data_IF_396953249139
#
_entry.id   IF_396953249139
#
_cell.length_a   1.000
_cell.length_b   1.000
_cell.length_c   1.000
_cell.angle_alpha   90.00
_cell.angle_beta   90.00
_cell.angle_gamma   90.00
#
_symmetry.space_group_name_H-M   'P 1'
#
loop_
_entity.id
_entity.type
_entity.pdbx_description
1 polymer ?
#
# COMPACT_ATOMS: atom_id res chain seq x y z
N UNK A 1 -15.42 -8.99 -5.49
CA UNK A 1 -16.03 -9.21 -4.58
C UNK A 1 -16.81 -9.57 -4.62
N UNK A 2 -17.92 -10.58 -3.76
CA UNK A 2 -19.77 -10.41 -3.66
C UNK A 2 -20.28 -9.33 -3.71
N UNK A 3 -21.24 -9.01 -4.78
CA UNK A 3 -22.14 -7.49 -4.50
C UNK A 3 -23.43 -7.71 -5.32
N UNK A 4 -24.21 -7.02 -5.01
CA UNK A 4 -25.60 -7.07 -5.72
C UNK A 4 -25.70 -7.56 -7.16
N UNK A 5 -24.34 -6.25 -7.70
CA UNK A 5 -24.58 -6.94 -9.49
C UNK A 5 -24.07 -8.60 -9.68
N UNK A 6 -24.00 -9.29 -8.71
CA UNK A 6 -23.13 -11.02 -9.14
C UNK A 6 -23.80 -11.63 -8.43
N UNK A 7 -25.23 -11.16 -7.59
CA UNK A 7 -25.89 -12.19 -7.21
C UNK A 7 -25.61 -12.22 -5.77
N UNK A 8 -24.72 -11.72 -4.91
CA UNK A 8 -23.83 -11.59 -3.69
C UNK A 8 -22.88 -13.40 -4.28
N UNK A 9 -22.80 -13.72 -5.21
CA UNK A 9 -21.72 -15.02 -5.92
C UNK A 9 -20.11 -14.30 -5.75
N UNK A 10 -19.41 -15.07 -5.35
CA UNK A 10 -17.73 -15.05 -4.93
C UNK A 10 -17.36 -15.09 -6.31
N UNK A 11 -16.43 -14.02 -6.97
CA UNK A 11 -15.50 -14.23 -8.47
C UNK A 11 -15.29 -15.72 -8.58
N UNK A 12 -14.95 -16.33 -7.42
CA UNK A 12 -14.27 -17.46 -7.70
C UNK A 12 -15.33 -18.43 -8.24
N UNK A 13 -16.45 -18.54 -7.47
CA UNK A 13 -17.52 -19.51 -8.10
C UNK A 13 -18.18 -18.98 -8.99
N UNK A 14 -18.56 -17.71 -9.66
CA UNK A 14 -18.49 -17.62 -10.68
C UNK A 14 -17.70 -17.92 -12.12
N UNK A 15 -16.12 -18.19 -11.45
CA UNK A 15 -15.48 -18.66 -12.30
C UNK A 15 -15.49 -19.94 -12.71
N UNK A 16 -15.53 -20.44 -11.42
CA UNK A 16 -14.99 -22.48 -11.30
C UNK A 16 -16.90 -22.93 -11.25
N UNK A 17 -17.82 -22.27 -11.12
CA UNK A 17 -19.21 -22.69 -10.52
C UNK A 17 -19.00 -23.84 -9.10
N UNK A 18 -18.08 -23.57 -8.24
CA UNK A 18 -17.85 -24.09 -6.98
C UNK A 18 -17.81 -23.63 -5.97
N UNK A 19 -18.47 -22.99 -4.96
CA UNK A 19 -18.13 -22.65 -3.60
C UNK A 19 -16.98 -22.69 -3.08
N UNK A 20 -16.36 -21.33 -2.85
CA UNK A 20 -14.97 -21.68 -2.09
C UNK A 20 -14.52 -21.97 -0.25
N UNK A 21 -14.15 -22.90 -0.29
CA UNK A 21 -14.05 -24.15 1.05
C UNK A 21 -13.19 -22.91 1.80
N UNK A 22 -13.29 -22.36 2.68
CA UNK A 22 -12.94 -21.66 3.83
C UNK A 22 -12.68 -22.33 5.36
N UNK A 23 -12.68 -24.06 5.31
CA UNK A 23 -12.46 -25.07 6.22
C UNK A 23 -11.07 -24.87 6.39
N UNK A 24 -10.37 -24.48 5.42
CA UNK A 24 -8.75 -24.08 6.13
C UNK A 24 -8.48 -22.54 6.72
N UNK A 25 -9.25 -22.01 6.77
CA UNK A 25 -8.97 -20.74 7.38
C UNK A 25 -9.27 -21.03 9.03
N UNK A 26 -8.22 -20.06 9.88
CA UNK A 26 -8.28 -20.56 11.44
C UNK A 26 -8.03 -19.37 12.34
N UNK A 27 -8.43 -19.01 13.16
CA UNK A 27 -8.57 -17.67 14.26
C UNK A 27 -6.57 -17.93 14.02
N UNK A 28 -6.24 -16.94 14.25
CA UNK A 28 -4.30 -16.64 14.01
C UNK A 28 -4.53 -16.60 15.81
N UNK A 29 -2.69 -16.89 16.12
CA UNK A 29 -3.01 -17.10 17.67
C UNK A 29 -3.16 -17.64 18.43
N UNK A 30 -3.69 -18.90 17.99
CA UNK A 30 -4.72 -20.25 18.75
C UNK A 30 -3.64 -21.24 18.96
N UNK A 31 -4.09 -22.08 20.15
CA UNK A 31 -3.58 -23.50 20.04
C UNK A 31 -3.42 -24.05 18.59
N UNK A 32 -2.51 -25.16 18.41
CA UNK A 32 -2.46 -26.11 17.63
C UNK A 32 -1.54 -26.97 17.69
N UNK A 33 -1.75 -28.15 17.52
CA UNK A 33 -1.48 -29.52 17.35
C UNK A 33 -0.88 -30.68 16.91
N UNK A 34 0.53 -30.00 15.99
CA UNK A 34 0.96 -30.83 15.26
C UNK A 34 1.72 -32.06 15.20
N UNK A 35 0.94 -33.30 14.70
CA UNK A 35 1.67 -34.26 14.48
C UNK A 35 3.00 -34.41 14.19
N UNK A 36 3.77 -35.11 15.02
CA UNK A 36 5.19 -34.91 15.23
C UNK A 36 5.55 -36.20 14.13
N UNK A 37 6.28 -35.76 13.63
CA UNK A 37 6.94 -37.03 12.15
C UNK A 37 7.30 -38.07 12.95
N UNK A 38 7.31 -39.47 12.37
CA UNK A 38 7.52 -40.76 12.72
C UNK A 38 9.08 -40.80 13.24
N UNK A 39 9.47 -40.47 12.80
CA UNK A 39 11.08 -40.80 12.86
C UNK A 39 11.79 -40.09 14.17
N UNK A 40 10.44 -38.70 14.41
CA UNK A 40 10.80 -37.74 15.57
C UNK A 40 10.29 -38.13 17.10
N UNK A 41 9.35 -40.00 16.82
CA UNK A 41 8.83 -40.40 17.64
C UNK A 41 9.62 -41.23 18.43
N UNK A 42 9.80 -41.65 19.52
CA UNK A 42 9.77 -42.92 20.59
C UNK A 42 8.51 -43.57 20.90
N UNK A 43 8.73 -44.97 20.97
CA UNK A 43 7.04 -45.88 21.17
C UNK A 43 6.48 -45.03 22.51
N UNK A 44 6.59 -44.55 23.21
CA UNK A 44 5.99 -44.07 24.37
C UNK A 44 5.70 -42.60 24.67
N UNK A 45 6.34 -41.46 23.52
CA UNK A 45 6.12 -40.14 23.58
C UNK A 45 4.79 -39.86 22.91
N UNK A 46 4.07 -38.88 23.75
CA UNK A 46 2.37 -37.85 22.68
C UNK A 46 2.95 -37.89 21.19
N UNK A 47 2.03 -37.92 20.43
CA UNK A 47 2.32 -37.54 19.06
C UNK A 47 2.14 -36.29 18.65
N UNK A 48 1.79 -35.45 19.48
CA UNK A 48 1.77 -34.00 19.06
C UNK A 48 2.09 -33.67 20.63
N UNK A 49 2.35 -32.19 19.88
CA UNK A 49 3.21 -31.00 21.26
C UNK A 49 2.25 -29.88 20.81
N UNK A 50 1.67 -28.51 22.04
CA UNK A 50 1.13 -27.73 21.64
C UNK A 50 2.13 -26.49 21.45
N UNK A 51 1.54 -25.93 20.35
CA UNK A 51 1.86 -24.66 19.45
C UNK A 51 1.31 -23.53 19.16
N UNK A 52 1.73 -22.58 18.59
CA UNK A 52 0.90 -21.32 18.49
C UNK A 52 0.89 -21.49 17.12
N UNK A 53 -0.52 -20.95 16.22
CA UNK A 53 -0.43 -20.20 15.06
C UNK A 53 -0.31 -19.45 14.54
N UNK A 54 0.34 -19.60 13.28
CA UNK A 54 1.39 -18.55 12.75
C UNK A 54 1.05 -17.76 11.75
N UNK A 55 -0.35 -18.43 11.30
CA UNK A 55 -0.68 -18.33 9.64
C UNK A 55 0.51 -19.22 8.49
N UNK A 56 -0.23 -19.06 7.18
CA UNK A 56 0.04 -20.04 5.83
C UNK A 56 1.36 -20.29 5.63
N UNK A 57 1.63 -21.18 5.43
CA UNK A 57 2.94 -21.46 4.43
C UNK A 57 3.01 -21.22 3.24
N UNK A 58 4.06 -19.69 2.86
CA UNK A 58 4.05 -19.41 1.39
C UNK A 58 4.65 -20.13 0.23
N UNK A 59 4.98 -21.56 0.90
CA UNK A 59 5.78 -22.32 -0.40
C UNK A 59 5.17 -23.82 -0.43
N UNK A 60 4.45 -24.35 0.60
CA UNK A 60 3.65 -25.19 0.22
C UNK A 60 2.57 -25.37 1.01
N UNK A 61 0.97 -25.74 0.67
CA UNK A 61 0.08 -26.20 1.62
C UNK A 61 0.66 -27.08 3.00
N UNK A 62 0.30 -26.20 3.53
CA UNK A 62 0.75 -25.97 5.50
C UNK A 62 0.38 -24.90 6.39
N UNK A 63 0.73 -25.05 7.41
CA UNK A 63 0.17 -24.24 8.80
C UNK A 63 1.47 -23.85 9.36
N UNK A 64 1.70 -22.21 9.70
CA UNK A 64 3.41 -22.17 10.44
C UNK A 64 3.01 -22.40 11.63
N UNK A 65 3.92 -23.40 12.63
CA UNK A 65 3.27 -23.87 14.39
C UNK A 65 4.32 -22.95 14.80
N UNK A 66 4.63 -22.24 15.71
CA UNK A 66 5.87 -21.70 16.87
C UNK A 66 5.80 -22.71 18.40
N UNK A 67 6.60 -23.10 18.66
CA UNK A 67 7.32 -23.66 19.66
C UNK A 67 7.89 -22.92 20.59
N UNK A 68 6.89 -22.10 21.56
CA UNK A 68 6.69 -20.98 22.59
C UNK A 68 8.73 -21.55 23.42
N UNK A 69 9.14 -22.64 23.94
CA UNK A 69 10.18 -22.60 24.75
C UNK A 69 11.24 -22.77 24.02
N UNK A 70 11.19 -22.66 22.42
CA UNK A 70 12.41 -22.81 21.23
C UNK A 70 12.51 -21.75 20.41
N UNK A 71 11.44 -21.16 20.69
CA UNK A 71 10.80 -19.80 19.24
C UNK A 71 11.02 -20.82 18.01
N UNK A 72 11.10 -21.76 17.86
CA UNK A 72 11.04 -22.42 16.62
C UNK A 72 9.98 -22.80 16.30
N UNK A 73 9.86 -22.52 14.63
CA UNK A 73 8.69 -22.11 13.67
C UNK A 73 8.84 -23.43 13.24
N UNK A 74 7.77 -24.41 13.08
CA UNK A 74 7.68 -25.75 11.94
C UNK A 74 6.43 -25.40 11.16
N UNK A 75 6.19 -26.10 10.36
CA UNK A 75 5.24 -26.44 9.18
C UNK A 75 4.62 -27.36 9.24
N UNK A 76 3.32 -27.97 9.47
CA UNK A 76 2.61 -28.89 9.66
C UNK A 76 1.15 -28.99 8.61
N UNK A 77 1.25 -30.23 7.77
CA UNK A 77 -0.26 -30.38 7.27
C UNK A 77 -1.40 -30.97 7.77
N UNK A 78 -0.78 -31.76 9.15
CA UNK A 78 -1.78 -32.33 9.96
C UNK A 78 -1.21 -31.97 11.22
N UNK A 79 -2.58 -31.34 11.88
CA UNK A 79 -2.55 -30.80 13.08
C UNK A 79 -4.33 -30.24 13.70
N UNK A 80 -4.34 -30.17 14.48
CA UNK A 80 -6.01 -29.95 15.28
C UNK A 80 -5.59 -28.71 16.01
N UNK A 81 -6.83 -27.76 16.09
CA UNK A 81 -6.65 -26.34 16.63
C UNK A 81 -7.32 -26.35 17.87
N UNK A 82 -6.94 -25.73 18.73
CA UNK A 82 -7.92 -24.83 19.31
C UNK A 82 -7.86 -23.72 19.81
N UNK A 83 -9.54 -23.40 18.71
CA UNK A 83 -9.21 -21.84 18.74
C UNK A 83 -9.86 -21.13 19.54
N UNK A 84 -10.29 -21.40 20.70
CA UNK A 84 -10.55 -21.00 22.42
C UNK A 84 -9.19 -20.66 22.87
N UNK A 85 -8.40 -21.23 22.80
CA UNK A 85 -6.68 -21.30 23.58
C UNK A 85 -5.92 -20.47 22.80
N UNK A 86 -5.34 -19.51 23.88
CA UNK A 86 -4.70 -18.15 23.50
C UNK A 86 -3.52 -18.41 24.10
N UNK A 87 -2.21 -19.11 23.86
CA UNK A 87 -1.11 -19.52 24.67
C UNK A 87 -0.24 -17.77 24.89
N UNK A 88 -0.47 -16.18 24.11
CA UNK A 88 -0.37 -15.46 24.30
C UNK A 88 -0.48 -13.97 25.22
N UNK A 89 -2.07 -14.73 25.74
CA UNK A 89 -2.75 -13.83 26.16
C UNK A 89 -2.60 -13.08 27.88
N UNK A 90 -1.49 -13.50 28.12
CA UNK A 90 -1.11 -13.96 29.69
C UNK A 90 -0.04 -12.90 29.60
N UNK A 91 0.89 -12.65 28.80
CA UNK A 91 2.11 -11.85 28.78
C UNK A 91 2.01 -10.31 28.63
N UNK A 92 2.42 -10.14 30.50
CA UNK A 92 2.33 -8.43 30.74
C UNK A 92 3.89 -7.94 30.31
N UNK A 93 3.38 -6.78 29.49
CA UNK A 93 4.45 -6.09 28.71
C UNK A 93 5.61 -5.54 29.74
N UNK A 94 6.59 -5.35 30.19
CA UNK A 94 7.62 -4.41 31.16
C UNK A 94 7.41 -2.72 30.48
N UNK A 95 7.00 -2.23 31.22
CA UNK A 95 7.18 -0.85 30.70
C UNK A 95 8.52 -0.28 30.75
N UNK A 96 9.12 0.90 29.79
CA UNK A 96 10.73 1.35 30.15
C UNK A 96 10.53 2.97 31.01
N UNK A 97 11.37 2.98 31.87
CA UNK A 97 11.20 4.18 32.66
C UNK A 97 11.65 5.22 31.36
N UNK A 98 11.67 6.77 31.62
CA UNK A 98 12.15 7.90 31.38
C UNK A 98 13.22 8.28 32.35
N UNK A 99 14.81 8.31 31.83
CA UNK A 99 15.78 9.39 32.12
C UNK A 99 15.54 11.04 31.63
N UNK A 100 15.84 11.61 32.79
CA UNK A 100 15.76 13.20 32.31
C UNK A 100 17.23 13.83 31.68
N UNK A 101 17.13 14.73 30.58
CA UNK A 101 17.47 16.08 30.50
C UNK A 101 17.66 16.16 29.02
N UNK A 102 17.43 17.68 28.98
CA UNK A 102 17.23 18.43 27.40
C UNK A 102 18.36 19.45 27.50
N UNK A 103 18.91 19.37 26.18
CA UNK A 103 19.93 21.00 25.80
C UNK A 103 19.29 21.78 24.99
N UNK A 104 19.24 23.11 25.24
CA UNK A 104 19.13 24.17 25.44
C UNK A 104 18.23 24.55 23.30
N UNK A 105 17.21 24.67 23.54
CA UNK A 105 16.49 25.15 22.11
C UNK A 105 16.19 26.66 21.79
N UNK A 106 16.85 27.21 20.14
CA UNK A 106 16.60 28.25 20.02
C UNK A 106 15.88 28.09 18.23
N UNK A 107 14.99 27.60 17.95
CA UNK A 107 14.14 27.87 17.08
C UNK A 107 12.73 27.93 16.92
N UNK A 108 12.28 29.71 17.14
CA UNK A 108 10.49 30.09 17.61
C UNK A 108 10.12 30.28 16.47
N UNK A 109 8.90 29.64 15.54
CA UNK A 109 8.20 30.34 14.83
C UNK A 109 6.96 31.27 16.27
N UNK A 110 6.32 32.19 15.49
CA UNK A 110 5.35 32.80 17.06
C UNK A 110 3.51 32.39 16.41
N UNK A 111 2.76 32.20 17.21
CA UNK A 111 2.03 32.62 17.58
C UNK A 111 1.21 32.79 18.56
N UNK A 112 0.22 33.63 19.21
CA UNK A 112 -0.68 34.35 20.40
C UNK A 112 -2.26 34.29 20.06
N UNK A 113 -2.65 33.53 21.40
CA UNK A 113 -4.32 34.21 21.52
C UNK A 113 -5.30 33.30 20.54
N UNK A 114 -6.50 32.71 20.41
CA UNK A 114 -7.38 32.74 21.61
C UNK A 114 -8.74 31.63 21.04
N UNK A 115 -9.67 31.33 22.07
CA UNK A 115 -10.35 31.30 23.39
C UNK A 115 -10.76 30.52 23.85
N UNK A 116 -11.55 30.54 25.13
CA UNK A 116 -12.77 29.47 25.37
C UNK A 116 -14.25 30.04 25.52
N UNK A 117 -14.99 29.60 25.22
CA UNK A 117 -15.75 28.85 26.61
C UNK A 117 -16.87 27.17 26.16
N UNK A 118 -16.48 26.24 27.05
CA UNK A 118 -17.46 25.29 27.82
C UNK A 118 -18.84 24.90 28.04
N UNK A 119 -18.86 24.09 28.50
CA UNK A 119 -20.58 23.73 29.25
C UNK A 119 -21.30 22.38 28.27
N UNK A 120 -21.73 21.97 28.74
CA UNK A 120 -22.13 20.44 29.50
C UNK A 120 -22.26 19.42 29.34
N UNK A 121 -22.46 18.38 30.25
CA UNK A 121 -22.86 16.91 29.81
C UNK A 121 -24.06 16.49 30.23
N UNK A 122 -24.89 15.32 29.57
CA UNK A 122 -26.01 14.87 30.12
C UNK A 122 -25.90 13.06 29.51
N UNK A 123 -26.19 12.78 31.12
CA UNK A 123 -26.94 11.28 31.09
C UNK A 123 -26.38 9.98 30.47
N UNK A 124 -26.46 8.69 31.27
CA UNK A 124 -26.51 7.28 30.80
C UNK A 124 -28.02 6.90 31.20
N UNK A 125 -27.94 5.71 30.02
CA UNK A 125 -29.17 4.74 30.57
C UNK A 125 -28.65 3.69 30.64
N UNK A 126 -29.07 2.32 31.47
CA UNK A 126 -28.55 1.11 31.91
C UNK A 126 -29.37 0.15 31.76
N UNK A 127 -29.26 -1.40 31.73
CA UNK A 127 -29.96 -2.46 32.27
C UNK A 127 -31.08 -3.16 31.16
N UNK A 128 -31.47 -3.91 31.11
CA UNK A 128 -30.81 -5.40 31.48
C UNK A 128 -30.25 -6.51 30.73
N UNK A 129 -29.79 -7.47 31.62
CA UNK A 129 -29.23 -9.04 30.21
C UNK A 129 -30.92 -9.86 30.70
N UNK A 130 -30.70 -10.57 30.19
CA UNK A 130 -31.20 -12.32 30.61
C UNK A 130 -30.27 -13.63 29.78
N UNK A 131 -30.67 -14.34 31.02
CA UNK A 131 -29.58 -15.83 30.67
C UNK A 131 -30.47 -16.81 30.34
N UNK A 132 -30.51 -17.40 29.33
CA UNK A 132 -30.72 -19.24 29.47
C UNK A 132 -29.97 -20.47 28.82
N UNK A 133 -30.38 -21.27 29.72
CA UNK A 133 -29.20 -22.29 30.16
C UNK A 133 -29.02 -23.52 28.94
N UNK A 134 -27.92 -24.18 28.92
CA UNK A 134 -27.67 -25.40 28.19
C UNK A 134 -28.30 -26.78 28.61
N UNK A 135 -29.08 -27.78 27.71
CA UNK A 135 -29.29 -29.04 27.61
C UNK A 135 -28.69 -29.23 27.14
N UNK A 136 -27.86 -30.93 27.07
CA UNK A 136 -27.49 -31.80 26.01
C UNK A 136 -28.18 -33.52 26.76
N UNK A 137 -28.06 -34.67 26.73
CA UNK A 137 -27.57 -35.43 26.10
C UNK A 137 -28.61 -36.14 24.80
N UNK A 138 -27.66 -37.42 23.71
CA UNK A 138 -26.79 -38.06 23.93
C UNK A 138 -26.54 -39.15 23.20
N UNK A 139 -25.30 -39.88 23.21
CA UNK A 139 -24.54 -40.60 22.51
C UNK A 139 -24.84 -41.98 21.90
N UNK A 140 -24.42 -42.84 20.54
CA UNK A 140 -24.18 -43.94 20.75
C UNK A 140 -23.53 -44.14 18.97
N UNK A 141 -23.21 -45.00 18.71
CA UNK A 141 -22.20 -45.59 17.88
C UNK A 141 -21.73 -46.74 16.61
N UNK A 142 -21.11 -46.60 15.74
CA UNK A 142 -20.61 -48.00 14.82
C UNK A 142 -20.94 -48.67 13.97
N UNK A 143 -20.40 -48.98 13.00
CA UNK A 143 -20.39 -49.66 11.38
C UNK A 143 -21.02 -50.84 10.99
N UNK A 144 -21.60 -50.87 9.33
CA UNK A 144 -21.53 -52.33 8.58
C UNK A 144 -20.97 -52.05 7.65
N UNK A 145 -19.35 -52.57 7.22
CA UNK A 145 -19.46 -53.21 5.62
C UNK A 145 -20.38 -54.69 5.77
N UNK A 146 -20.65 -55.84 4.79
CA UNK A 146 -19.28 -55.82 3.83
C UNK A 146 -20.89 -55.33 2.34
N UNK A 147 -20.63 -56.36 0.97
CA UNK A 147 -19.30 -57.25 0.56
C UNK A 147 -18.81 -56.74 -0.57
N UNK A 148 -18.66 -57.45 -1.82
CA UNK A 148 -17.65 -57.70 -3.21
C UNK A 148 -18.19 -58.65 -4.05
N UNK A 149 -17.13 -58.12 -5.31
CA UNK A 149 -17.22 -59.23 -6.58
C UNK A 149 -17.90 -58.01 -7.40
N UNK A 150 -18.36 -58.52 -8.64
CA UNK A 150 -17.07 -58.64 -9.95
C UNK A 150 -16.86 -58.14 -11.08
N UNK A 151 -16.31 -57.74 -11.40
CA UNK A 151 -16.17 -56.89 -13.11
C UNK A 151 -15.44 -57.99 -14.00
N UNK A 152 -16.46 -57.75 -14.96
CA UNK A 152 -15.98 -58.86 -16.27
C UNK A 152 -15.04 -57.72 -17.35
N UNK A 153 -14.33 -58.97 -18.25
CA UNK A 153 -13.50 -58.12 -19.07
C UNK A 153 -13.27 -58.61 -20.31
N UNK A 154 -13.24 -57.97 -20.97
CA UNK A 154 -12.76 -57.70 -22.20
C UNK A 154 -12.53 -56.15 -23.33
N UNK A 155 -11.72 -56.20 -24.39
CA UNK A 155 -10.32 -56.87 -24.66
C UNK A 155 -9.04 -55.67 -25.12
N UNK A 156 -7.88 -56.01 -24.34
CA UNK A 156 -6.79 -55.16 -24.80
C UNK A 156 -5.90 -55.30 -26.29
N UNK A 157 -5.95 -54.00 -27.07
CA UNK A 157 -5.06 -53.52 -28.31
C UNK A 157 -3.35 -53.48 -27.64
N UNK A 158 -2.22 -53.81 -28.62
CA UNK A 158 -1.30 -54.04 -28.24
C UNK A 158 -0.20 -52.82 -28.14
N UNK A 159 0.99 -52.65 -26.94
CA UNK A 159 1.58 -51.78 -26.19
C UNK A 159 2.57 -51.63 -27.34
N UNK A 160 2.57 -50.72 -28.38
CA UNK A 160 3.51 -50.63 -28.96
C UNK A 160 3.67 -48.95 -28.92
N UNK A 161 5.18 -48.37 -28.95
CA UNK A 161 5.51 -46.86 -29.48
C UNK A 161 5.52 -45.97 -28.71
N UNK A 162 5.86 -45.38 -27.38
CA UNK A 162 6.04 -43.92 -27.04
C UNK A 162 5.98 -43.25 -28.08
N UNK A 163 5.07 -42.12 -28.40
CA UNK A 163 5.42 -41.06 -29.31
C UNK A 163 6.83 -40.34 -28.97
N UNK A 164 7.45 -40.32 -29.21
CA UNK A 164 9.05 -39.65 -28.28
C UNK A 164 8.93 -37.98 -28.73
N UNK A 165 7.99 -37.01 -28.46
CA UNK A 165 7.98 -36.05 -29.03
C UNK A 165 9.77 -35.22 -28.36
N UNK A 166 10.27 -34.80 -29.15
CA UNK A 166 11.93 -33.92 -28.66
C UNK A 166 11.93 -33.05 -27.46
N UNK A 167 10.39 -32.54 -27.04
CA UNK A 167 10.30 -31.60 -26.46
C UNK A 167 10.59 -32.31 -24.83
N UNK A 168 11.96 -32.12 -24.25
CA UNK A 168 12.17 -32.41 -22.66
C UNK A 168 11.46 -31.39 -22.50
N UNK A 169 10.10 -32.09 -21.34
CA UNK A 169 9.92 -30.28 -20.43
C UNK A 169 10.57 -30.41 -18.63
N UNK A 170 10.99 -29.72 -18.25
CA UNK A 170 11.72 -29.43 -17.27
C UNK A 170 10.90 -30.51 -16.07
N UNK A 171 9.70 -31.18 -16.30
CA UNK A 171 9.19 -32.29 -15.51
C UNK A 171 9.83 -33.45 -15.29
N UNK A 172 9.96 -33.59 -16.71
CA UNK A 172 11.21 -35.21 -16.96
C UNK A 172 12.21 -35.33 -16.31
N UNK A 173 13.21 -34.03 -16.34
CA UNK A 173 14.41 -34.40 -15.80
C UNK A 173 14.67 -34.01 -14.06
N UNK A 174 13.75 -34.20 -13.42
CA UNK A 174 13.84 -33.84 -12.39
C UNK A 174 14.51 -32.73 -11.06
N UNK A 175 15.30 -32.03 -12.39
CA UNK A 175 16.19 -30.91 -11.85
C UNK A 175 15.01 -29.78 -11.34
N UNK A 176 14.69 -29.53 -10.24
CA UNK A 176 13.91 -28.76 -9.36
C UNK A 176 15.36 -27.62 -8.78
N UNK A 177 16.13 -27.41 -8.85
CA UNK A 177 17.32 -26.20 -8.30
C UNK A 177 16.30 -25.59 -8.19
N UNK A 178 16.21 -24.85 -6.73
CA UNK A 178 15.56 -24.28 -5.99
C UNK A 178 15.91 -22.85 -6.73
N UNK A 179 14.55 -22.45 -6.96
CA UNK A 179 15.01 -20.97 -7.42
C UNK A 179 15.47 -20.03 -7.07
N UNK A 180 16.65 -19.24 -7.34
CA UNK A 180 17.65 -18.25 -6.77
C UNK A 180 16.71 -17.32 -7.07
N UNK A 181 16.06 -16.71 -6.05
CA UNK A 181 15.26 -15.25 -5.91
C UNK A 181 16.02 -14.33 -5.29
N UNK A 182 17.32 -13.68 -6.55
CA UNK A 182 17.34 -12.54 -6.58
C UNK A 182 17.10 -11.97 -5.45
N UNK A 183 17.95 -11.59 -4.06
CA UNK A 183 17.62 -10.44 -3.47
C UNK A 183 17.94 -9.07 -3.66
N UNK A 184 17.14 -8.54 -4.79
CA UNK A 184 17.43 -7.30 -5.40
C UNK A 184 17.16 -5.88 -4.32
N UNK A 185 16.95 -6.18 -3.03
CA UNK A 185 16.85 -5.55 -2.02
C UNK A 185 17.88 -4.88 -1.43
N UNK A 186 19.21 -6.00 -2.25
CA UNK A 186 20.34 -5.60 -1.17
C UNK A 186 21.60 -5.01 -2.00
N UNK A 187 21.39 -4.42 -3.02
CA UNK A 187 22.84 -4.03 -3.66
C UNK A 187 22.34 -2.80 -4.59
N UNK A 188 21.93 -1.40 -3.95
CA UNK A 188 22.24 -0.31 -4.34
C UNK A 188 23.74 -0.35 -4.71
N UNK A 189 24.20 -0.38 -6.27
CA UNK A 189 25.60 -0.19 -6.23
C UNK A 189 26.47 0.95 -5.57
N UNK A 190 27.51 1.12 -5.76
CA UNK A 190 28.09 2.17 -4.38
C UNK A 190 28.02 3.16 -5.35
N UNK A 191 27.21 4.37 -5.11
CA UNK A 191 27.09 5.71 -5.55
C UNK A 191 27.92 6.46 -4.96
N UNK A 192 28.55 7.35 -5.69
CA UNK A 192 30.39 8.26 -5.21
C UNK A 192 29.61 9.03 -3.93
N UNK A 193 27.86 9.08 -4.04
CA UNK A 193 27.37 9.92 -3.26
C UNK A 193 27.13 9.02 -1.65
N UNK A 194 27.19 9.97 -0.42
CA UNK A 194 26.48 9.53 0.96
C UNK A 194 25.50 8.93 0.69
N UNK A 195 24.76 7.64 1.39
CA UNK A 195 23.51 7.50 1.84
C UNK A 195 22.59 8.61 2.13
N UNK A 196 21.26 8.43 1.56
CA UNK A 196 20.57 9.39 2.58
C UNK A 196 20.19 9.11 3.89
N UNK A 197 20.24 10.18 4.81
CA UNK A 197 20.10 10.07 6.32
C UNK A 197 18.58 9.25 6.31
N UNK A 198 18.56 7.97 7.33
CA UNK A 198 17.58 7.25 8.01
C UNK A 198 16.91 8.44 8.67
N UNK A 199 17.35 8.97 9.82
CA UNK A 199 16.87 9.76 10.41
C UNK A 199 16.94 11.52 10.48
N UNK A 200 16.15 11.88 11.65
CA UNK A 200 16.25 13.41 11.66
C UNK A 200 17.97 13.61 12.89
N UNK A 201 18.34 12.81 13.66
CA UNK A 201 19.35 13.46 13.76
C UNK A 201 20.65 12.90 13.76
N UNK A 202 20.51 12.25 11.77
CA UNK A 202 21.41 12.41 10.98
C UNK A 202 21.58 13.26 10.19
N UNK A 203 19.91 13.53 9.79
CA UNK A 203 19.84 14.62 9.16
C UNK A 203 20.34 16.01 9.47
N UNK A 204 20.29 16.53 10.56
CA UNK A 204 19.94 18.26 11.26
C UNK A 204 21.94 18.18 11.08
N UNK A 205 22.35 17.29 10.99
CA UNK A 205 23.96 17.93 11.06
C UNK A 205 24.27 18.22 9.66
N UNK A 206 23.87 18.41 8.86
CA UNK A 206 23.89 18.64 7.66
C UNK A 206 23.30 19.67 6.81
N UNK A 207 24.18 20.42 6.43
CA UNK A 207 23.27 22.20 5.79
C UNK A 207 22.23 21.68 4.91
N UNK A 208 21.95 21.24 4.12
CA UNK A 208 21.30 21.00 3.00
C UNK A 208 20.71 19.39 3.08
N UNK A 209 20.02 19.25 4.02
CA UNK A 209 19.37 18.75 5.09
C UNK A 209 18.50 19.46 5.61
N UNK A 210 19.33 20.42 6.63
CA UNK A 210 18.07 21.39 7.31
C UNK A 210 17.22 22.49 6.17
N UNK A 211 18.44 22.75 5.49
CA UNK A 211 17.43 23.09 4.24
C UNK A 211 16.19 22.82 4.04
N UNK A 212 16.71 21.85 3.20
CA UNK A 212 15.10 20.79 2.78
C UNK A 212 13.89 20.10 3.80
N UNK A 213 14.62 20.52 5.31
CA UNK A 213 13.30 20.53 5.81
C UNK A 213 12.46 21.70 6.48
N UNK A 214 13.39 22.87 5.79
CA UNK A 214 12.89 24.30 5.97
C UNK A 214 12.01 24.38 5.20
N UNK A 215 12.38 23.93 4.26
CA UNK A 215 11.60 24.18 3.00
C UNK A 215 10.10 23.32 2.85
N UNK A 216 10.25 22.20 3.30
CA UNK A 216 8.72 21.47 3.71
C UNK A 216 7.83 22.22 4.64
N UNK A 217 8.64 22.65 5.78
CA UNK A 217 7.86 22.90 7.10
C UNK A 217 7.25 24.43 6.18
N UNK A 218 8.18 25.20 5.72
CA UNK A 218 7.52 26.59 4.77
C UNK A 218 6.25 25.98 4.22
N UNK A 219 6.62 25.20 3.43
CA UNK A 219 5.75 24.82 2.68
C UNK A 219 3.84 24.15 3.45
N UNK A 220 4.02 23.77 4.34
CA UNK A 220 3.10 22.76 5.56
C UNK A 220 2.60 24.22 5.81
N UNK A 221 3.36 24.93 6.69
CA UNK A 221 2.62 26.82 7.06
C UNK A 221 2.09 27.18 6.03
N UNK A 222 2.77 27.57 4.89
CA UNK A 222 2.09 28.11 3.91
C UNK A 222 0.49 28.10 3.88
N UNK A 223 0.23 26.60 3.61
CA UNK A 223 -0.46 26.09 3.38
C UNK A 223 -1.54 25.89 4.61
N UNK A 224 -1.49 26.60 5.40
CA UNK A 224 -2.43 26.03 7.06
C UNK A 224 -2.77 24.97 7.46
N UNK A 225 -1.61 23.74 7.05
CA UNK A 225 -2.04 22.44 7.34
C UNK A 225 -2.31 22.12 8.38
N UNK A 226 -1.89 22.89 9.76
CA UNK A 226 -2.00 22.60 10.90
C UNK A 226 -2.75 24.13 11.60
N UNK A 227 -3.37 24.25 12.97
CA UNK A 227 -3.03 24.72 14.41
C UNK A 227 -2.57 23.99 15.39
N UNK A 228 -1.83 24.90 16.31
CA UNK A 228 -1.28 24.52 17.48
C UNK A 228 -2.57 24.42 18.74
N UNK A 229 -2.75 23.47 19.25
CA UNK A 229 -3.73 23.03 20.27
C UNK A 229 -3.13 22.15 21.39
N UNK A 230 -3.16 22.85 22.94
CA UNK A 230 -3.21 21.77 23.72
C UNK A 230 -3.57 20.51 23.49
N UNK A 231 -2.61 19.76 24.22
CA UNK A 231 -2.72 17.99 23.97
C UNK A 231 -4.50 17.56 24.37
N UNK A 232 -5.20 16.82 23.44
CA UNK A 232 -6.67 16.57 23.15
C UNK A 232 -6.39 14.99 24.36
N UNK A 233 -7.79 14.59 25.19
CA UNK A 233 -8.23 13.33 25.40
C UNK A 233 -7.98 12.23 24.32
N UNK A 234 -7.77 12.45 23.58
CA UNK A 234 -7.87 11.55 21.79
C UNK A 234 -6.28 11.27 21.44
N UNK A 235 -6.62 10.22 20.24
CA UNK A 235 -5.06 9.29 20.19
C UNK A 235 -4.37 11.04 19.59
N UNK A 236 -3.21 10.77 19.37
CA UNK A 236 -2.41 11.66 18.74
C UNK A 236 -1.34 11.03 18.03
N UNK A 237 -1.36 10.97 16.77
CA UNK A 237 -0.54 10.26 16.06
C UNK A 237 1.21 10.67 15.85
N UNK A 238 2.13 10.04 15.89
CA UNK A 238 3.18 10.73 15.79
C UNK A 238 4.00 11.24 14.37
N UNK A 239 4.77 11.58 13.97
CA UNK A 239 4.98 12.07 12.82
C UNK A 239 6.49 11.18 12.52
N UNK A 240 7.24 11.44 10.97
CA UNK A 240 8.71 11.37 11.05
C UNK A 240 9.02 11.96 9.73
N UNK A 241 10.14 12.71 9.73
CA UNK A 241 10.93 13.34 8.73
C UNK A 241 11.56 11.75 7.51
N UNK A 242 11.41 11.86 6.44
CA UNK A 242 11.55 10.74 5.43
C UNK A 242 12.44 12.00 4.28
N UNK A 243 13.72 11.17 3.58
CA UNK A 243 15.00 12.07 2.99
C UNK A 243 14.93 11.24 1.81
N UNK A 244 15.24 11.42 0.74
CA UNK A 244 16.11 11.30 -0.10
C UNK A 244 16.74 12.28 -1.22
N UNK A 245 17.70 11.86 -1.58
CA UNK A 245 18.31 12.53 -2.65
C UNK A 245 18.03 12.39 -4.09
N UNK A 246 17.63 13.03 -4.86
CA UNK A 246 17.28 13.46 -6.33
C UNK A 246 18.07 13.56 -6.79
N UNK A 247 18.78 12.80 -7.70
CA UNK A 247 19.82 12.93 -9.09
C UNK A 247 19.41 13.46 -10.71
N UNK A 248 20.01 14.13 -11.65
CA UNK A 248 19.97 14.01 -12.55
C UNK A 248 20.29 13.26 -13.31
N UNK A 249 20.11 13.25 -14.79
CA UNK A 249 20.56 11.81 -15.70
C UNK A 249 21.73 11.98 -15.78
N UNK A 250 23.01 12.91 -15.45
CA UNK A 250 24.34 12.77 -15.69
C UNK A 250 24.83 12.71 -14.18
N UNK A 251 24.30 11.87 -13.54
CA UNK A 251 24.37 12.03 -11.55
C UNK A 251 24.85 12.96 -11.03
N UNK A 252 24.75 14.61 -11.23
CA UNK A 252 24.89 15.29 -10.51
C UNK A 252 23.61 15.45 -9.57
N UNK A 253 23.55 16.18 -8.09
CA UNK A 253 22.59 16.19 -7.49
C UNK A 253 20.89 17.09 -7.65
N UNK A 254 20.09 16.87 -8.55
CA UNK A 254 19.09 17.68 -8.55
C UNK A 254 18.48 18.16 -7.40
N UNK A 255 18.35 17.77 -6.33
CA UNK A 255 17.73 18.08 -4.98
C UNK A 255 17.87 17.24 -3.82
N UNK A 256 18.09 17.76 -2.52
CA UNK A 256 17.89 17.06 -1.20
C UNK A 256 16.51 17.35 -1.07
N UNK A 257 15.80 16.07 -0.98
CA UNK A 257 14.14 16.33 -0.46
C UNK A 257 13.86 15.87 0.88
N UNK A 258 13.47 16.11 1.59
CA UNK A 258 13.07 15.97 2.99
C UNK A 258 11.30 15.50 2.85
N UNK A 259 10.51 15.47 3.36
CA UNK A 259 9.14 15.12 3.29
C UNK A 259 8.56 14.65 4.81
N UNK A 260 7.88 15.44 5.39
CA UNK A 260 7.17 15.19 6.84
C UNK A 260 6.05 14.50 6.54
N UNK A 261 6.03 13.01 7.82
CA UNK A 261 5.22 11.89 6.85
C UNK A 261 4.42 11.93 8.49
N UNK A 262 2.94 11.98 8.82
CA UNK A 262 2.14 11.19 9.64
C UNK A 262 2.05 10.14 9.78
N UNK A 263 2.30 9.16 10.96
CA UNK A 263 2.36 7.53 11.28
C UNK A 263 1.07 7.12 11.08
N UNK A 264 0.77 7.33 10.21
CA UNK A 264 -1.10 7.07 9.77
C UNK A 264 -0.98 5.67 9.84
N UNK A 265 0.13 4.74 9.76
CA UNK A 265 -0.06 3.30 10.29
C UNK A 265 -0.48 3.16 11.72
N UNK A 266 -0.53 3.80 12.40
CA UNK A 266 -1.13 4.13 14.01
C UNK A 266 -2.54 4.74 14.10
N UNK A 267 -3.56 5.16 12.81
CA UNK A 267 -4.56 5.49 12.80
C UNK A 267 -5.61 4.78 12.82
N UNK A 268 -6.72 5.12 13.42
CA UNK A 268 -7.97 4.06 13.76
C UNK A 268 -9.10 3.74 12.95
N UNK A 269 -9.52 2.87 12.35
CA UNK A 269 -10.74 3.18 11.22
C UNK A 269 -11.67 3.51 12.40
N UNK A 270 -12.95 4.42 11.71
CA UNK A 270 -14.45 4.75 12.16
C UNK A 270 -13.88 6.25 13.45
N UNK A 271 -12.84 6.56 14.01
CA UNK A 271 -11.70 7.52 14.55
C UNK A 271 -11.51 8.65 13.78
N UNK A 272 -9.96 8.37 13.33
CA UNK A 272 -9.60 9.17 12.20
C UNK A 272 -9.39 9.18 11.12
N UNK A 273 -10.49 7.85 10.66
CA UNK A 273 -10.71 8.23 9.12
C UNK A 273 -12.02 7.02 8.68
N UNK A 274 -12.75 7.17 7.67
CA UNK A 274 -13.87 6.27 7.51
C UNK A 274 -13.84 5.85 5.87
N UNK A 275 -13.21 6.59 4.83
CA UNK A 275 -12.46 6.62 3.52
C UNK A 275 -11.51 6.62 3.26
N UNK A 276 -11.11 5.89 2.66
CA UNK A 276 -9.47 5.92 1.84
C UNK A 276 -8.96 5.64 0.77
N UNK A 277 -10.14 5.31 -0.16
CA UNK A 277 -10.38 4.93 -1.65
C UNK A 277 -9.85 6.07 -2.18
N UNK A 278 -8.98 6.13 -3.28
CA UNK A 278 -8.74 6.99 -3.94
C UNK A 278 -8.13 6.91 -5.64
N UNK A 279 -9.24 6.97 -6.83
CA UNK A 279 -8.65 6.34 -8.10
C UNK A 279 -7.24 6.56 -7.99
N UNK A 280 -6.76 5.71 -9.23
CA UNK A 280 -5.95 5.97 -10.13
C UNK A 280 -5.73 5.60 -11.38
N UNK A 281 -5.32 6.44 -12.29
CA UNK A 281 -5.30 6.18 -14.41
C UNK A 281 -5.05 4.84 -14.33
N UNK A 282 -5.56 4.25 -15.23
CA UNK A 282 -5.28 2.92 -15.64
C UNK A 282 -4.76 2.62 -16.76
N UNK A 283 -3.84 1.70 -16.93
CA UNK A 283 -3.14 1.69 -18.19
C UNK A 283 -2.99 1.24 -19.51
N UNK A 284 -4.75 0.71 -19.37
CA UNK A 284 -5.45 1.15 -20.96
C UNK A 284 -6.26 2.10 -21.22
N UNK A 285 -6.31 2.77 -20.11
CA UNK A 285 -6.73 4.78 -19.98
C UNK A 285 -6.04 5.21 -20.48
N UNK A 286 -4.51 4.90 -20.12
CA UNK A 286 -3.48 6.05 -20.67
C UNK A 286 -3.01 5.72 -22.44
N UNK A 287 -3.25 4.22 -22.37
CA UNK A 287 -3.19 3.55 -24.05
C UNK A 287 -4.05 4.54 -24.96
N UNK A 288 -5.56 4.22 -24.53
CA UNK A 288 -6.58 5.33 -24.90
C UNK A 288 -6.52 6.89 -25.19
N UNK A 289 -5.54 6.96 -24.22
CA UNK A 289 -5.73 8.67 -24.34
C UNK A 289 -4.45 8.83 -24.83
N UNK A 290 -3.20 8.44 -25.62
CA UNK A 290 -2.23 8.61 -26.35
C UNK A 290 -2.66 7.90 -27.51
N UNK A 291 -3.75 7.33 -28.14
CA UNK A 291 -4.52 6.98 -29.47
C UNK A 291 -4.97 7.74 -29.58
N UNK A 292 -6.36 8.26 -29.15
CA UNK A 292 -6.84 9.42 -29.14
C UNK A 292 -6.25 10.56 -29.70
N UNK A 293 -4.95 11.01 -28.83
CA UNK A 293 -4.19 12.07 -29.20
C UNK A 293 -3.79 12.03 -30.72
N UNK A 294 -2.78 10.67 -30.88
CA UNK A 294 -2.21 10.76 -32.04
C UNK A 294 -3.00 10.40 -32.92
N UNK A 295 -3.84 10.20 -32.98
CA UNK A 295 -5.24 9.86 -34.08
C UNK A 295 -6.01 11.17 -34.94
N UNK A 296 -5.72 12.83 -33.58
CA UNK A 296 -6.21 13.64 -34.35
C UNK A 296 -5.35 14.56 -34.24
N UNK A 297 -3.63 14.35 -34.14
CA UNK A 297 -2.47 15.07 -33.74
C UNK A 297 -2.12 16.05 -32.91
N UNK A 298 -3.08 15.78 -31.89
CA UNK A 298 -2.84 16.25 -30.53
C UNK A 298 -2.03 16.20 -29.65
N UNK A 299 -0.91 17.42 -29.06
CA UNK A 299 -0.46 17.42 -28.15
C UNK A 299 -0.47 16.98 -26.86
N UNK A 300 0.51 16.17 -26.37
CA UNK A 300 -0.23 15.64 -24.92
C UNK A 300 0.86 16.72 -23.79
N UNK A 301 0.65 17.24 -23.08
CA UNK A 301 1.19 17.88 -22.19
C UNK A 301 1.22 17.32 -20.93
N UNK A 302 2.10 17.39 -20.13
CA UNK A 302 2.47 16.69 -18.86
C UNK A 302 2.58 17.51 -17.44
N UNK A 303 1.66 17.47 -16.61
CA UNK A 303 1.80 18.58 -15.52
C UNK A 303 2.10 17.28 -13.96
N UNK A 304 2.64 18.87 -12.99
CA UNK A 304 2.86 17.75 -11.70
C UNK A 304 2.41 18.71 -10.64
N UNK A 305 1.45 18.95 -9.41
CA UNK A 305 0.82 19.04 -8.55
C UNK A 305 1.87 18.96 -7.51
N UNK A 306 2.51 20.28 -7.07
CA UNK A 306 3.57 20.29 -5.99
C UNK A 306 3.08 20.18 -4.56
N UNK A 307 3.33 19.11 -3.85
CA UNK A 307 2.61 18.66 -2.47
C UNK A 307 1.30 18.71 -2.56
N UNK A 308 1.08 18.00 -3.66
CA UNK A 308 -0.77 17.20 -3.73
C UNK A 308 -1.34 17.36 -2.54
N UNK A 309 -1.07 16.56 -1.71
CA UNK A 309 -1.47 16.09 -0.22
C UNK A 309 -1.87 16.99 0.59
N UNK A 310 -1.37 18.12 0.59
CA UNK A 310 -1.17 19.39 1.38
C UNK A 310 -2.49 20.19 0.98
N UNK A 311 -2.83 20.09 -0.19
CA UNK A 311 -4.40 20.87 -1.05
C UNK A 311 -5.78 20.30 -0.37
N UNK A 312 -5.99 18.73 0.18
CA UNK A 312 -6.70 18.28 0.34
C UNK A 312 -6.87 18.83 1.82
N UNK A 313 -8.57 18.70 2.01
CA UNK A 313 -8.77 19.06 3.46
C UNK A 313 -9.03 17.83 4.10
N UNK A 314 -9.41 17.59 5.42
CA UNK A 314 -9.82 16.53 6.34
C UNK A 314 -10.97 17.03 7.17
N UNK A 315 -11.72 16.32 6.95
CA UNK A 315 -13.51 15.83 7.52
C UNK A 315 -13.24 15.73 8.46
N UNK A 316 -12.67 14.80 9.48
CA UNK A 316 -12.14 14.02 10.09
C UNK A 316 -10.55 14.97 11.19
N UNK A 317 -11.15 15.27 12.32
CA UNK A 317 -10.08 15.63 13.66
C UNK A 317 -9.10 14.59 13.49
N UNK A 318 -7.61 14.90 13.31
CA UNK A 318 -6.27 14.27 13.27
C UNK A 318 -5.71 15.08 14.48
N UNK A 319 -5.07 14.75 15.50
CA UNK A 319 -4.04 15.23 16.21
C UNK A 319 -2.76 14.43 15.62
N UNK A 320 -1.76 15.38 15.49
CA UNK A 320 -0.33 15.13 15.39
C UNK A 320 0.94 15.56 16.16
N UNK A 321 1.72 14.99 16.85
CA UNK A 321 3.02 14.97 17.77
C UNK A 321 3.50 16.59 16.51
N UNK A 322 3.88 18.06 17.49
CA UNK A 322 4.73 18.85 16.64
C UNK A 322 6.12 18.09 16.10
N UNK A 323 6.39 18.54 14.44
CA UNK A 323 7.81 18.03 13.88
C UNK A 323 8.78 17.94 14.87
N UNK A 324 10.01 16.85 14.78
CA UNK A 324 10.82 16.71 15.58
C UNK A 324 11.98 18.31 14.83
N UNK A 325 12.37 18.71 15.60
CA UNK A 325 13.40 20.04 14.98
C UNK A 325 12.64 21.10 15.20
N UNK A 326 11.54 21.39 15.06
CA UNK A 326 10.80 22.22 14.47
C UNK A 326 9.11 22.23 15.82
N UNK A 327 9.39 22.16 16.72
CA UNK A 327 8.89 22.57 18.06
C UNK A 327 8.56 23.80 18.76
N UNK A 328 7.31 24.12 18.52
CA UNK A 328 6.58 25.75 19.18
C UNK A 328 7.40 25.62 20.71
N UNK A 329 8.24 26.44 20.69
CA UNK A 329 9.35 26.76 22.51
C UNK A 329 8.32 27.26 23.46
N UNK A 330 7.47 28.39 22.83
CA UNK A 330 6.47 28.44 24.03
C UNK A 330 5.33 27.69 24.48
N UNK A 331 5.16 27.08 23.09
CA UNK A 331 4.11 25.74 23.32
C UNK A 331 4.90 24.13 23.25
N UNK A 332 5.76 23.76 23.91
CA UNK A 332 6.54 22.68 23.69
C UNK A 332 5.48 21.24 23.27
N UNK A 333 4.73 21.48 24.41
CA UNK A 333 3.96 20.21 24.26
C UNK A 333 2.41 20.13 23.67
N UNK A 334 2.22 21.36 23.00
CA UNK A 334 1.15 21.42 21.98
C UNK A 334 1.05 19.81 20.97
N UNK A 335 0.18 20.18 20.24
CA UNK A 335 -0.12 19.28 19.20
C UNK A 335 -0.63 19.84 17.91
N UNK A 336 -0.44 19.30 16.64
CA UNK A 336 -0.75 19.88 15.59
C UNK A 336 -2.08 19.25 15.50
N UNK A 337 -3.29 20.32 15.37
CA UNK A 337 -4.34 19.88 14.66
C UNK A 337 -4.52 20.04 13.14
N UNK A 338 -4.82 18.53 12.60
CA UNK A 338 -4.75 19.12 11.20
C UNK A 338 -5.57 19.32 10.30
N UNK A 339 -5.85 20.33 10.16
CA UNK A 339 -6.58 20.90 8.36
C UNK A 339 -6.70 20.37 7.53
N UNK A 340 -5.52 20.23 7.13
CA UNK A 340 -5.27 19.53 5.68
C UNK A 340 -4.25 18.09 5.88
N UNK A 341 -4.67 17.19 4.67
CA UNK A 341 -3.91 16.10 4.47
C UNK A 341 -2.64 16.06 4.17
N UNK A 342 -1.93 15.16 4.92
CA UNK A 342 -0.47 15.02 4.70
C UNK A 342 0.05 13.84 4.45
N UNK A 343 1.06 13.40 4.16
CA UNK A 343 1.81 12.20 3.62
C UNK A 343 1.73 11.59 5.05
N UNK A 344 1.42 10.03 4.52
CA UNK A 344 1.52 8.94 5.55
C UNK A 344 -0.26 8.85 6.51
N UNK A 345 -0.76 9.96 6.32
CA UNK A 345 -2.17 9.76 6.65
C UNK A 345 -3.09 8.96 5.66
N UNK A 346 -3.72 7.78 6.05
CA UNK A 346 -4.44 6.75 5.02
C UNK A 346 -5.71 7.81 4.46
N UNK A 347 -6.03 8.42 4.42
CA UNK A 347 -7.04 9.02 3.51
C UNK A 347 -6.81 10.20 2.71
N UNK A 348 -5.27 10.53 2.70
CA UNK A 348 -4.77 11.70 2.61
C UNK A 348 -5.05 11.93 0.63
N UNK A 349 -4.57 10.62 -0.40
CA UNK A 349 -4.69 10.30 -1.01
C UNK A 349 -6.28 10.30 -1.76
N UNK A 350 -7.02 9.92 -1.08
CA UNK A 350 -8.43 10.36 -1.49
C UNK A 350 -8.76 11.86 -1.27
N UNK A 351 -8.40 12.66 -0.02
CA UNK A 351 -8.81 13.84 -0.14
C UNK A 351 -7.95 15.09 -0.93
N UNK A 352 -7.06 14.84 -1.63
CA UNK A 352 -6.52 15.23 -2.66
C UNK A 352 -7.23 14.57 -3.83
N UNK A 353 -7.42 13.67 -4.57
CA UNK A 353 -8.49 13.44 -5.22
C UNK A 353 -9.52 13.95 -5.47
N UNK A 354 -10.45 13.89 -4.07
CA UNK A 354 -11.79 14.75 -3.95
C UNK A 354 -11.43 16.36 -4.19
N UNK A 355 -10.42 17.17 -3.73
CA UNK A 355 -10.25 18.39 -3.88
C UNK A 355 -9.96 18.91 -5.03
N UNK A 356 -8.89 18.04 -6.05
CA UNK A 356 -8.94 18.15 -7.31
C UNK A 356 -10.20 18.29 -8.16
N UNK A 357 -10.52 16.70 -7.88
CA UNK A 357 -12.41 16.48 -8.97
C UNK A 357 -13.37 17.99 -8.58
N UNK A 358 -13.40 18.25 -7.41
CA UNK A 358 -14.47 19.81 -7.16
C UNK A 358 -13.71 20.63 -7.86
N UNK A 359 -13.14 21.00 -7.90
CA UNK A 359 -12.44 21.87 -9.10
C UNK A 359 -12.34 21.56 -10.42
N UNK A 360 -12.05 20.57 -11.07
CA UNK A 360 -12.37 20.21 -12.28
C UNK A 360 -13.35 19.81 -12.28
N UNK A 361 -14.92 19.88 -11.35
CA UNK A 361 -15.95 19.76 -11.83
C UNK A 361 -16.58 21.41 -11.90
N UNK A 362 -16.45 22.09 -11.12
CA UNK A 362 -16.39 23.59 -11.21
C UNK A 362 -15.82 24.13 -12.95
N UNK A 363 -14.62 23.74 -13.23
CA UNK A 363 -14.43 23.93 -15.10
C UNK A 363 -15.05 23.09 -15.65
N UNK A 364 -15.91 22.89 -15.77
CA UNK A 364 -16.80 22.07 -16.21
C UNK A 364 -16.34 20.92 -17.07
N UNK A 365 -15.36 20.38 -16.65
CA UNK A 365 -14.84 18.54 -16.66
C UNK A 365 -16.11 17.98 -16.14
N UNK A 366 -16.09 16.80 -16.70
CA UNK A 366 -17.04 15.44 -15.94
C UNK A 366 -16.21 14.49 -15.77
N UNK A 367 -16.63 12.93 -14.70
CA UNK A 367 -15.74 12.29 -14.65
C UNK A 367 -15.75 10.89 -15.32
N UNK A 368 -14.99 10.39 -16.73
CA UNK A 368 -15.58 8.96 -16.96
C UNK A 368 -15.86 8.12 -16.01
N UNK A 369 -17.49 7.15 -16.61
CA UNK A 369 -17.74 5.95 -15.94
C UNK A 369 -16.77 5.02 -16.09
N UNK A 370 -15.77 5.15 -16.79
CA UNK A 370 -14.98 3.49 -17.12
C UNK A 370 -14.01 4.11 -16.39
N UNK A 371 -13.45 5.09 -16.41
CA UNK A 371 -12.30 5.46 -15.22
C UNK A 371 -12.31 7.13 -14.56
N UNK A 372 -12.58 6.47 -13.13
CA UNK A 372 -12.41 8.29 -12.25
C UNK A 372 -11.65 8.85 -12.70
N UNK A 373 -10.10 8.13 -12.74
CA UNK A 373 -9.01 9.37 -12.57
C UNK A 373 -8.97 10.12 -14.27
N UNK A 374 -9.60 9.74 -15.27
CA UNK A 374 -9.99 10.45 -16.46
C UNK A 374 -11.41 11.18 -16.43
N UNK A 375 -11.28 12.69 -16.70
CA UNK A 375 -11.91 14.05 -16.69
C UNK A 375 -11.90 14.25 -18.57
N UNK A 376 -13.30 14.48 -18.87
CA UNK A 376 -13.89 14.87 -20.35
C UNK A 376 -13.92 16.37 -20.27
N UNK A 377 -13.76 17.14 -20.49
CA UNK A 377 -15.00 18.36 -21.18
C UNK A 377 -14.92 18.47 -22.53
N UNK A 378 -16.04 18.72 -22.93
CA UNK A 378 -16.59 18.41 -24.02
C UNK A 378 -17.80 19.73 -24.22
N UNK A 379 -17.29 20.73 -25.04
CA UNK A 379 -18.54 21.87 -25.73
C UNK A 379 -18.59 21.50 -27.45
N UNK A 380 -19.28 21.93 -28.10
CA UNK A 380 -19.25 22.46 -29.52
C UNK A 380 -18.15 22.56 -30.29
N UNK A 381 -17.24 23.37 -29.74
CA UNK A 381 -15.81 23.85 -30.41
C UNK A 381 -14.38 23.28 -29.84
N UNK A 382 -14.48 22.60 -28.51
CA UNK A 382 -13.23 21.87 -28.01
C UNK A 382 -13.79 20.24 -26.98
N UNK A 383 -13.18 19.50 -27.42
CA UNK A 383 -13.07 18.20 -26.79
C UNK A 383 -11.49 17.93 -26.23
N UNK A 384 -11.30 18.09 -24.69
CA UNK A 384 -10.21 17.64 -24.11
C UNK A 384 -10.72 17.04 -22.80
N UNK A 385 -8.94 16.56 -23.15
CA UNK A 385 -8.70 14.48 -21.63
C UNK A 385 -7.71 15.04 -20.67
N UNK A 386 -8.01 15.43 -19.95
CA UNK A 386 -7.13 15.25 -18.55
C UNK A 386 -7.08 13.63 -17.83
N UNK A 387 -5.85 13.52 -17.65
CA UNK A 387 -5.83 12.58 -16.76
C UNK A 387 -5.02 12.28 -15.69
N UNK A 388 -5.68 11.88 -14.15
CA UNK A 388 -4.63 12.55 -13.08
C UNK A 388 -4.39 11.25 -12.71
N UNK A 389 -2.99 10.65 -12.14
CA UNK A 389 -2.46 9.82 -11.15
C UNK A 389 -1.91 10.79 -10.27
N UNK A 390 -2.31 10.63 -9.12
CA UNK A 390 -2.23 11.16 -7.61
C UNK A 390 -1.21 12.76 -7.89
N UNK A 391 0.21 13.03 -8.28
CA UNK A 391 0.61 13.98 -8.64
C UNK A 391 0.76 14.40 -9.84
N UNK A 392 1.02 13.79 -10.74
CA UNK A 392 0.99 13.47 -11.91
C UNK A 392 -0.21 13.46 -12.71
N UNK A 393 0.07 14.44 -13.96
CA UNK A 393 -1.82 14.51 -14.62
C UNK A 393 -0.77 14.81 -16.31
N UNK A 394 -2.03 14.05 -16.91
CA UNK A 394 -1.84 14.57 -18.92
C UNK A 394 -2.76 15.22 -19.24
N UNK A 395 -2.59 16.15 -19.88
CA UNK A 395 -4.01 16.69 -20.47
C UNK A 395 -3.49 16.40 -21.97
N UNK A 396 -4.55 16.87 -22.76
CA UNK A 396 -5.32 16.65 -24.35
C UNK A 396 -5.83 17.06 -24.69
N UNK A 397 -6.13 17.53 -26.39
CA UNK A 397 -7.59 17.37 -26.60
C UNK A 397 -7.45 19.03 -27.96
N UNK A 398 -8.33 18.97 -28.36
CA UNK A 398 -8.51 19.50 -29.91
C UNK A 398 -8.68 21.17 -30.07
N UNK A 399 -8.53 22.09 -28.75
CA UNK A 399 -7.90 23.61 -28.52
C UNK A 399 -6.85 23.71 -27.75
N UNK A 400 -5.82 24.40 -27.98
CA UNK A 400 -4.64 24.67 -26.97
C UNK A 400 -4.85 25.44 -26.44
N UNK A 401 -5.51 26.73 -26.60
CA UNK A 401 -5.39 27.95 -26.20
C UNK A 401 -6.75 27.82 -24.70
N UNK A 402 -7.75 27.36 -24.81
CA UNK A 402 -8.63 26.43 -23.83
C UNK A 402 -7.61 25.21 -22.69
N UNK A 403 -6.82 24.34 -23.49
CA UNK A 403 -5.90 23.89 -22.55
C UNK A 403 -4.88 24.80 -21.67
N UNK A 404 -4.14 25.67 -21.92
CA UNK A 404 -3.86 26.46 -21.70
C UNK A 404 -4.51 27.51 -20.38
N UNK A 405 -5.63 28.14 -20.88
CA UNK A 405 -6.43 28.93 -20.17
C UNK A 405 -7.09 27.55 -18.28
N UNK A 406 -7.09 26.78 -18.64
CA UNK A 406 -7.54 25.64 -17.53
C UNK A 406 -6.13 25.18 -16.63
N UNK A 407 -4.83 24.98 -17.81
CA UNK A 407 -3.72 25.13 -16.79
C UNK A 407 -3.57 26.35 -15.87
N UNK A 408 -3.89 27.55 -16.60
CA UNK A 408 -3.77 29.07 -16.07
C UNK A 408 -4.55 29.01 -14.63
N UNK A 409 -6.11 28.67 -14.93
CA UNK A 409 -7.09 28.53 -13.77
C UNK A 409 -6.38 27.84 -12.72
N UNK A 410 -6.23 26.28 -12.83
CA UNK A 410 -5.93 25.46 -11.93
C UNK A 410 -4.51 25.90 -11.21
N UNK A 411 -3.44 26.10 -11.86
CA UNK A 411 -2.29 27.14 -11.02
C UNK A 411 -2.33 28.33 -10.56
N UNK A 412 -3.94 29.14 -10.31
CA UNK A 412 -4.58 29.96 -9.64
C UNK A 412 -4.33 29.20 -8.71
N UNK A 413 -5.17 27.89 -8.34
CA UNK A 413 -5.17 27.12 -7.26
C UNK A 413 -4.54 26.03 -6.41
N UNK A 414 -3.83 25.58 -7.21
CA UNK A 414 -2.79 24.91 -6.84
C UNK A 414 -1.08 24.84 -7.34
N UNK A 415 0.01 24.23 -6.86
CA UNK A 415 1.24 24.78 -7.35
C UNK A 415 1.44 23.91 -8.40
N UNK A 416 1.22 24.42 -9.55
CA UNK A 416 1.59 23.18 -10.76
C UNK A 416 2.76 23.78 -11.10
N UNK A 417 3.61 22.28 -11.72
CA UNK A 417 4.76 22.41 -12.48
C UNK A 417 4.21 22.07 -13.94
N UNK A 418 4.26 22.95 -14.96
CA UNK A 418 4.02 22.48 -16.72
C UNK A 418 5.98 21.79 -17.12
N UNK A 419 5.87 19.91 -17.29
CA UNK A 419 6.67 19.67 -17.68
C UNK A 419 6.76 19.71 -19.17
N UNK A 420 6.25 20.08 -19.72
CA UNK A 420 6.23 19.94 -21.04
C UNK A 420 5.59 19.30 -21.88
N UNK A 421 5.59 18.67 -23.42
CA UNK A 421 5.01 17.41 -24.00
C UNK A 421 5.66 16.17 -22.97
N UNK A 422 4.93 15.33 -23.45
CA UNK A 422 4.77 14.31 -22.10
C UNK A 422 6.22 12.90 -22.84
N UNK A 423 6.92 13.30 -21.96
CA UNK A 423 8.40 12.02 -22.29
C UNK A 423 8.65 11.08 -21.15
N UNK A 424 7.93 11.09 -20.00
CA UNK A 424 8.32 9.94 -19.13
C UNK A 424 7.09 10.22 -17.72
N UNK A 425 6.05 9.29 -18.40
CA UNK A 425 4.80 8.95 -16.97
C UNK A 425 5.00 7.93 -15.97
N UNK A 426 4.71 8.23 -15.50
CA UNK A 426 4.65 6.79 -14.31
C UNK A 426 5.90 5.83 -14.44
N UNK A 427 6.87 6.25 -14.63
CA UNK A 427 8.28 5.40 -15.15
C UNK A 427 8.31 4.77 -16.42
N UNK A 428 6.93 5.25 -17.18
CA UNK A 428 7.06 4.25 -18.67
C UNK A 428 8.05 6.15 -19.42
N UNK A 429 9.04 5.59 -19.83
CA UNK A 429 9.45 6.86 -21.16
C UNK A 429 8.51 6.56 -22.40
N UNK A 430 8.03 7.67 -22.48
CA UNK A 430 7.06 8.16 -23.98
C UNK A 430 8.30 8.78 -24.80
N UNK A 431 8.10 8.22 -26.42
CA UNK A 431 8.61 9.20 -27.37
C UNK A 431 7.62 9.08 -28.63
N UNK A 432 7.46 10.76 -28.93
CA UNK A 432 6.04 10.46 -30.08
C UNK A 432 7.17 10.30 -31.15
N UNK A 433 6.67 9.86 -32.36
CA UNK A 433 6.85 10.09 -33.59
C UNK A 433 5.32 11.06 -34.47
N UNK A 434 5.70 10.91 -36.02
CA UNK A 434 4.41 11.37 -36.85
C UNK A 434 3.05 10.28 -36.91
N UNK A 435 3.54 9.29 -35.88
CA UNK A 435 2.58 8.15 -36.50
C UNK A 435 2.28 6.82 -35.03
N UNK A 436 3.27 7.13 -34.28
CA UNK A 436 3.24 6.42 -33.39
C UNK A 436 3.59 6.73 -31.97
N UNK A 437 3.36 7.09 -30.68
CA UNK A 437 4.15 6.40 -29.47
C UNK A 437 4.43 5.92 -29.08
N UNK A 438 5.81 5.46 -29.07
CA UNK A 438 6.78 4.48 -28.11
C UNK A 438 7.05 4.41 -26.53
N UNK A 439 6.34 3.31 -26.70
CA UNK A 439 6.22 3.17 -24.31
C UNK A 439 7.52 2.20 -24.16
N UNK A 440 8.43 2.76 -23.35
CA UNK A 440 9.57 1.83 -22.67
C UNK A 440 9.68 2.09 -21.14
N UNK A 441 10.29 0.63 -20.60
CA UNK A 441 10.32 0.51 -19.48
C UNK A 441 12.40 0.63 -19.58
N UNK A 442 12.79 0.30 -20.59
CA UNK A 442 14.42 0.74 -20.64
C UNK A 442 14.84 1.22 -19.58
N UNK A 443 15.14 2.15 -19.12
CA UNK A 443 15.69 2.44 -17.67
C UNK A 443 15.39 1.76 -16.66
N UNK A 444 13.98 0.95 -16.59
CA UNK A 444 13.76 0.57 -15.15
C UNK A 444 14.16 -1.02 -15.42
N UNK A 445 14.10 -1.90 -16.70
CA UNK A 445 14.71 -3.17 -16.72
C UNK A 445 16.00 -3.08 -16.73
N UNK A 446 16.77 -2.38 -17.18
CA UNK A 446 18.40 -1.95 -16.84
C UNK A 446 18.52 -1.74 -15.40
N UNK A 447 18.08 -0.76 -14.66
CA UNK A 447 18.12 -0.63 -13.30
C UNK A 447 17.65 -2.29 -12.27
N UNK A 448 17.42 -2.93 -12.98
CA UNK A 448 17.01 -4.41 -12.22
C UNK A 448 18.50 -5.06 -12.82
N UNK A 449 18.76 -5.25 -13.96
CA UNK A 449 19.68 -5.59 -13.87
C UNK A 449 21.04 -5.16 -13.85
N UNK A 450 21.10 -3.84 -13.36
CA UNK A 450 21.84 -3.49 -12.39
C UNK A 450 22.08 -3.95 -11.05
N UNK A 451 21.14 -3.69 -10.60
CA UNK A 451 20.95 -4.28 -9.28
C UNK A 451 21.02 -6.14 -9.05
N UNK A 452 20.77 -6.54 -10.06
CA UNK A 452 21.46 -7.57 -10.12
C UNK A 452 22.47 -8.73 -10.56
N UNK A 453 23.39 -7.54 -10.91
CA UNK A 453 24.56 -7.56 -11.41
C UNK A 453 24.66 -8.47 -12.70
N UNK A 454 23.60 -8.16 -13.39
CA UNK A 454 23.11 -8.89 -15.00
C UNK A 454 23.54 -8.45 -15.97
N UNK A 455 24.35 -6.89 -16.20
CA UNK A 455 24.14 -5.96 -17.10
C UNK A 455 25.10 -6.62 -18.27
N UNK A 456 26.54 -7.65 -17.94
CA UNK A 456 26.80 -9.04 -18.73
C UNK A 456 26.17 -9.68 -19.53
N UNK A 457 25.00 -10.06 -18.74
CA UNK A 457 24.46 -11.13 -19.69
C UNK A 457 23.88 -10.98 -20.71
N UNK A 458 24.23 -11.88 -21.93
CA UNK A 458 23.69 -11.85 -22.92
C UNK A 458 22.57 -12.08 -23.31
N UNK A 459 21.78 -10.81 -24.35
CA UNK A 459 20.65 -10.98 -24.57
C UNK A 459 19.82 -11.94 -25.11
N UNK A 460 19.06 -12.53 -24.87
CA UNK A 460 17.66 -13.34 -25.33
C UNK A 460 16.95 -13.16 -26.23
N UNK A 461 16.16 -13.30 -27.37
CA UNK A 461 14.86 -13.04 -27.56
C UNK A 461 13.86 -13.38 -26.64
N UNK A 462 13.03 -12.81 -25.78
CA UNK A 462 11.90 -13.25 -25.35
C UNK A 462 11.28 -14.75 -25.86
N UNK A 463 10.99 -15.75 -25.22
CA UNK A 463 9.96 -16.67 -26.08
C UNK A 463 8.80 -16.24 -25.84
#
# INVERSE_FOLDING_TARGET
>A
MPSSNTAYASPFELLYNTKPQYTHLRTFGCACFPLIPTHDRHKLQPKTKTRVFLGYSDKYKGYKCLEISTNKITISRHLTFDELFFPFSGSAIPTPQPTHTPPPALLIPHSVTQQLPQTKPVLQHVLPQTQITSVMPPVEASPRNPPSLSSTRAPTPDPHLPHQHSMVTRSKTGSIKPTVRLNLFHHTQSSALPPDPSCYTEAVKKIEWRKAMSEEFLALQKQGTWTLVPPPDSGVLGCKWTYRTKIHADGSIAKYKARLVALGNNQEFGTDYTETFSPVAKLPTIRILLAIAIQHDWPVQQLDVANAFLHGHLQETVHMKQPRGFEDPIHPNYVCRLHKSLYGLKQAPRQWYNTFTEQLLLLGFINSKSDPSLFIFKNNNAQIFLLIYVDDILITGSNQSLIHEFINQLGSKFTLKHLGEVNNFLGIQITRNAQQFFLSHHSYATSILQQAQLQQCNPIANP
#
